data_IF_241793723880
#
_entry.id   IF_241793723880
#
_cell.length_a   1.000
_cell.length_b   1.000
_cell.length_c   1.000
_cell.angle_alpha   90.00
_cell.angle_beta   90.00
_cell.angle_gamma   90.00
#
_symmetry.space_group_name_H-M   'P 1'
#
loop_
_entity.id
_entity.type
_entity.pdbx_description
1 polymer ?
#
# COMPACT_ATOMS: atom_id res chain seq x y z
N UNK A 1 7.06 -40.82 -32.95
CA UNK A 1 6.92 -40.47 -34.04
C UNK A 1 5.39 -39.58 -34.55
N UNK A 2 5.74 -38.93 -34.10
CA UNK A 2 5.89 -37.21 -34.63
C UNK A 2 5.06 -37.22 -35.48
N UNK A 3 3.98 -35.67 -35.63
CA UNK A 3 4.65 -34.43 -35.55
C UNK A 3 3.69 -33.44 -35.47
N UNK A 4 3.90 -32.50 -34.43
CA UNK A 4 4.16 -31.05 -34.83
C UNK A 4 3.05 -29.84 -35.48
N UNK A 5 2.27 -28.87 -35.29
CA UNK A 5 2.41 -27.83 -34.98
C UNK A 5 1.49 -27.00 -35.32
N UNK A 6 1.24 -25.26 -34.53
CA UNK A 6 1.01 -24.34 -34.89
C UNK A 6 -0.39 -24.20 -34.54
N UNK A 7 -0.62 -23.10 -33.58
CA UNK A 7 -0.87 -21.93 -33.26
C UNK A 7 -1.88 -20.98 -34.16
N UNK A 8 -2.54 -20.26 -32.83
CA UNK A 8 -3.54 -19.12 -33.27
C UNK A 8 -4.37 -18.99 -31.71
N UNK A 9 -4.18 -17.38 -31.47
CA UNK A 9 -4.64 -16.74 -30.17
C UNK A 9 -6.10 -16.31 -30.42
N UNK A 10 -6.64 -15.89 -29.90
CA UNK A 10 -8.37 -15.79 -29.55
C UNK A 10 -8.50 -14.41 -29.84
N UNK A 11 -9.33 -13.82 -31.23
CA UNK A 11 -10.27 -12.56 -31.94
C UNK A 11 -11.12 -12.86 -32.37
N UNK A 12 -12.78 -13.38 -31.48
CA UNK A 12 -13.64 -13.39 -32.32
C UNK A 12 -14.91 -13.23 -31.06
N UNK A 13 -14.73 -12.53 -30.19
CA UNK A 13 -15.95 -12.34 -28.92
C UNK A 13 -16.79 -11.08 -29.32
N UNK A 14 -16.74 -11.03 -30.69
CA UNK A 14 -17.57 -9.88 -31.46
C UNK A 14 -18.54 -10.99 -32.24
N UNK A 15 -20.15 -10.32 -32.59
CA UNK A 15 -20.96 -10.68 -33.22
C UNK A 15 -21.70 -12.28 -32.68
N UNK A 16 -21.84 -12.10 -31.87
CA UNK A 16 -23.24 -13.08 -32.28
C UNK A 16 -24.84 -12.65 -30.99
N UNK A 17 -25.28 -11.70 -31.22
CA UNK A 17 -26.44 -11.39 -30.75
C UNK A 17 -27.37 -10.72 -32.03
N UNK A 18 -26.80 -11.09 -32.63
CA UNK A 18 -28.28 -10.23 -34.34
C UNK A 18 -28.69 -12.06 -34.79
N UNK A 19 -30.01 -12.39 -34.42
CA UNK A 19 -31.11 -13.63 -34.90
C UNK A 19 -32.25 -13.64 -34.41
N UNK A 20 -32.90 -12.94 -35.73
CA UNK A 20 -34.18 -13.15 -35.40
C UNK A 20 -35.15 -14.44 -35.32
N UNK A 21 -36.59 -14.21 -35.59
CA UNK A 21 -37.67 -13.50 -35.95
C UNK A 21 -38.59 -13.18 -35.37
N UNK A 22 -39.46 -12.52 -35.76
CA UNK A 22 -40.97 -11.88 -35.78
C UNK A 22 -41.57 -10.50 -36.15
N UNK A 23 -41.95 -10.73 -37.22
CA UNK A 23 -43.96 -9.89 -37.90
C UNK A 23 -43.44 -8.75 -37.62
N UNK A 24 -43.45 -7.69 -38.29
CA UNK A 24 -43.96 -6.21 -37.72
C UNK A 24 -45.44 -6.14 -38.20
N UNK A 25 -46.12 -5.34 -37.52
CA UNK A 25 -46.64 -4.33 -38.08
C UNK A 25 -46.65 -2.51 -37.71
N UNK A 26 -46.83 -2.00 -38.09
CA UNK A 26 -46.62 -0.43 -37.63
C UNK A 26 -47.68 -0.12 -36.83
N UNK A 27 -47.41 0.74 -35.68
CA UNK A 27 -48.39 1.64 -34.71
C UNK A 27 -47.66 3.04 -33.75
N UNK A 28 -48.14 4.02 -33.76
CA UNK A 28 -47.81 4.59 -33.01
C UNK A 28 -48.03 4.29 -31.36
N UNK A 29 -46.94 4.47 -30.82
CA UNK A 29 -46.61 5.04 -29.28
C UNK A 29 -46.01 5.41 -28.64
N UNK A 30 -45.30 6.54 -28.38
CA UNK A 30 -44.56 7.33 -27.22
C UNK A 30 -43.37 6.27 -26.44
N UNK A 31 -42.11 6.84 -26.60
CA UNK A 31 -41.34 6.25 -25.77
C UNK A 31 -40.90 7.67 -24.96
N UNK A 32 -41.11 8.42 -24.47
CA UNK A 32 -40.71 9.49 -23.85
C UNK A 32 -39.00 9.92 -24.00
N UNK A 33 -38.09 10.30 -24.68
CA UNK A 33 -36.95 10.79 -24.16
C UNK A 33 -36.66 11.08 -23.47
N UNK A 34 -35.99 10.20 -22.31
CA UNK A 34 -35.36 10.14 -21.22
C UNK A 34 -33.91 11.09 -21.90
N UNK A 35 -33.87 11.82 -21.15
CA UNK A 35 -32.97 13.34 -21.45
C UNK A 35 -31.48 11.98 -20.81
N UNK A 36 -30.73 11.74 -21.82
CA UNK A 36 -29.31 11.43 -20.84
C UNK A 36 -28.67 12.70 -21.52
N UNK A 37 -28.24 13.67 -20.41
CA UNK A 37 -27.17 14.50 -20.51
C UNK A 37 -26.08 13.33 -21.51
N UNK A 38 -25.29 13.94 -22.55
CA UNK A 38 -24.34 14.03 -23.00
C UNK A 38 -22.96 13.51 -22.49
N UNK A 39 -22.76 12.78 -22.29
CA UNK A 39 -21.15 12.41 -22.40
C UNK A 39 -20.04 13.83 -22.43
N UNK A 40 -20.27 14.86 -21.39
CA UNK A 40 -19.46 15.96 -21.55
C UNK A 40 -17.97 16.28 -21.29
N UNK A 41 -16.93 16.27 -21.90
CA UNK A 41 -15.74 16.83 -21.81
C UNK A 41 -14.56 15.40 -20.64
N UNK A 42 -13.71 15.04 -21.33
CA UNK A 42 -12.51 14.98 -20.81
C UNK A 42 -11.93 15.42 -19.19
N UNK A 43 -12.41 15.49 -18.21
CA UNK A 43 -11.23 15.78 -17.19
C UNK A 43 -9.85 15.22 -17.62
N UNK A 44 -9.14 15.29 -18.19
CA UNK A 44 -7.59 15.21 -17.63
C UNK A 44 -7.29 15.25 -16.86
N UNK A 45 -7.72 14.09 -15.76
CA UNK A 45 -7.45 14.14 -14.54
C UNK A 45 -5.80 13.64 -13.97
N UNK A 46 -4.74 15.27 -13.78
CA UNK A 46 -3.68 14.83 -13.49
C UNK A 46 -3.70 14.03 -11.74
N UNK A 47 -3.15 12.78 -12.11
CA UNK A 47 -3.30 12.40 -10.73
C UNK A 47 -2.54 13.89 -9.96
N UNK A 48 -3.65 14.58 -9.17
CA UNK A 48 -3.03 15.21 -8.27
C UNK A 48 -1.95 14.68 -7.20
N UNK A 49 -0.71 15.05 -6.78
CA UNK A 49 0.66 14.40 -6.22
C UNK A 49 -0.35 14.14 -4.91
N UNK A 50 -0.57 13.30 -3.81
CA UNK A 50 -1.22 13.47 -2.53
C UNK A 50 -0.16 14.82 -1.91
N UNK A 51 -0.28 15.52 -1.40
CA UNK A 51 -0.02 16.45 -0.56
C UNK A 51 1.26 15.98 0.20
N UNK A 52 2.54 16.58 0.22
CA UNK A 52 3.63 15.90 0.32
C UNK A 52 4.03 16.45 1.93
N UNK A 53 3.25 17.16 3.11
CA UNK A 53 2.59 16.97 4.34
C UNK A 53 2.18 16.25 4.82
N UNK A 54 1.04 15.80 4.00
CA UNK A 54 0.36 14.33 4.19
C UNK A 54 1.73 12.99 4.42
N UNK A 55 2.17 13.18 3.22
CA UNK A 55 2.79 12.20 2.92
C UNK A 55 3.81 11.67 4.15
N UNK A 56 4.56 12.72 4.49
CA UNK A 56 5.37 12.91 5.77
C UNK A 56 4.83 12.58 7.05
N UNK A 57 3.65 13.61 7.25
CA UNK A 57 2.69 13.09 8.67
C UNK A 57 2.20 11.56 8.45
N UNK A 58 2.17 10.75 7.65
CA UNK A 58 1.71 9.04 7.47
C UNK A 58 3.18 8.64 8.06
N UNK A 59 4.27 9.10 6.67
CA UNK A 59 5.54 7.73 7.04
C UNK A 59 6.65 8.16 8.03
N UNK A 60 6.06 9.04 8.94
CA UNK A 60 7.38 9.52 10.46
C UNK A 60 6.62 8.32 11.16
N UNK A 61 5.25 8.62 11.71
CA UNK A 61 4.96 7.39 12.75
C UNK A 61 4.91 6.18 12.52
N UNK A 62 4.86 6.13 11.02
CA UNK A 62 4.59 4.65 10.44
C UNK A 62 6.08 3.94 10.02
N UNK A 63 6.81 4.82 9.97
CA UNK A 63 8.46 3.89 10.01
C UNK A 63 9.09 3.90 11.49
N UNK A 64 8.56 4.91 12.26
CA UNK A 64 9.26 4.80 13.49
C UNK A 64 8.51 3.20 14.50
N UNK A 65 7.55 3.26 14.28
CA UNK A 65 6.53 1.88 14.68
C UNK A 65 7.03 0.61 14.06
N UNK A 66 7.40 0.68 13.03
CA UNK A 66 8.31 -0.27 12.11
C UNK A 66 9.89 -0.64 12.72
N UNK A 67 10.49 0.44 12.79
CA UNK A 67 11.56 0.15 13.21
C UNK A 67 11.63 -0.22 15.09
N UNK A 68 10.66 0.31 15.54
CA UNK A 68 11.02 0.11 16.92
C UNK A 68 10.22 -1.41 17.03
N UNK A 69 8.98 -1.90 16.36
CA UNK A 69 8.77 -2.94 16.73
C UNK A 69 9.81 -4.46 16.31
N UNK A 70 10.47 -3.55 14.80
CA UNK A 70 11.14 -4.86 14.57
C UNK A 70 12.38 -5.46 15.25
N UNK A 71 13.22 -3.94 15.29
CA UNK A 71 14.37 -3.95 16.29
C UNK A 71 14.02 -4.53 17.46
N UNK A 72 12.79 -4.22 18.78
CA UNK A 72 12.13 -4.94 19.62
C UNK A 72 12.34 -6.61 19.89
N UNK A 73 11.60 -6.98 18.23
CA UNK A 73 11.22 -8.31 18.22
C UNK A 73 12.68 -9.73 18.28
N UNK A 74 13.40 -8.33 17.48
CA UNK A 74 15.00 -8.99 17.34
C UNK A 74 16.06 -9.25 18.11
N UNK A 75 15.58 -8.40 19.74
CA UNK A 75 16.02 -7.64 20.52
C UNK A 75 17.34 -6.90 20.50
N UNK A 76 17.44 -5.79 19.78
CA UNK A 76 18.19 -5.05 19.07
C UNK A 76 18.10 -3.75 19.52
N UNK A 77 19.45 -3.06 20.44
CA UNK A 77 18.85 -1.89 21.31
C UNK A 77 19.25 -0.99 20.28
N UNK A 78 18.13 -0.13 19.87
CA UNK A 78 18.14 0.88 19.06
C UNK A 78 17.25 2.17 20.11
N UNK A 79 18.31 3.41 20.06
CA UNK A 79 17.51 4.40 21.25
C UNK A 79 16.12 5.10 20.50
N UNK A 80 15.31 5.56 21.38
CA UNK A 80 14.04 6.64 20.70
C UNK A 80 15.09 7.84 19.95
N UNK A 81 16.00 8.11 19.93
CA UNK A 81 16.53 9.43 19.60
C UNK A 81 17.08 8.90 17.74
N UNK A 82 17.44 7.38 17.86
CA UNK A 82 17.69 7.10 16.50
C UNK A 82 16.66 6.78 15.56
N UNK A 83 15.42 5.79 16.39
CA UNK A 83 14.78 5.57 15.44
C UNK A 83 13.36 6.92 15.23
N UNK A 84 14.10 7.96 15.64
CA UNK A 84 12.96 9.23 15.24
C UNK A 84 13.94 9.83 14.46
N UNK A 85 15.30 9.84 14.18
CA UNK A 85 15.84 10.77 13.22
C UNK A 85 15.62 9.38 11.61
N UNK A 86 15.94 8.29 12.00
CA UNK A 86 15.85 7.38 11.38
C UNK A 86 14.40 7.68 9.89
N UNK A 87 13.32 7.80 11.14
CA UNK A 87 11.90 7.57 10.20
C UNK A 87 12.13 9.14 9.79
N UNK A 88 12.46 10.12 10.00
CA UNK A 88 12.55 11.49 9.61
C UNK A 88 13.15 11.24 8.02
N UNK A 89 14.36 10.82 8.32
CA UNK A 89 15.10 10.46 7.02
C UNK A 89 14.78 9.65 6.19
N UNK A 90 14.13 8.64 6.30
CA UNK A 90 12.99 7.76 5.73
C UNK A 90 11.81 8.48 5.17
N UNK A 91 10.82 9.52 5.86
CA UNK A 91 9.85 10.41 5.27
C UNK A 91 10.65 11.18 4.36
N UNK A 92 12.06 11.85 4.29
CA UNK A 92 12.41 12.83 3.59
C UNK A 92 11.83 11.66 1.59
N UNK A 93 12.85 10.34 2.17
CA UNK A 93 12.92 9.45 1.03
C UNK A 93 11.83 8.97 0.39
N UNK A 94 10.60 9.09 1.41
CA UNK A 94 9.28 8.55 0.73
C UNK A 94 8.64 9.64 -0.31
N UNK A 95 8.73 10.89 0.23
CA UNK A 95 8.64 12.00 -0.85
C UNK A 95 8.96 12.04 -2.07
N UNK A 96 10.54 11.93 -1.72
CA UNK A 96 11.65 11.26 -3.32
C UNK A 96 10.79 10.24 -4.15
N UNK A 97 10.31 9.40 -3.65
CA UNK A 97 9.90 7.86 -3.82
C UNK A 97 8.69 8.06 -4.65
N UNK A 98 7.55 8.98 -4.24
CA UNK A 98 6.50 9.34 -4.67
C UNK A 98 6.46 10.70 -5.76
N UNK A 99 7.82 11.25 -6.00
CA UNK A 99 8.08 11.57 -6.90
C UNK A 99 7.96 10.96 -8.70
N UNK A 100 8.48 9.73 -8.48
CA UNK A 100 8.67 8.62 -9.40
C UNK A 100 6.96 8.16 -9.72
N UNK A 101 7.02 7.84 -11.26
CA UNK A 101 5.71 6.95 -11.41
C UNK A 101 5.41 5.66 -11.35
N UNK A 102 5.68 4.90 -10.24
CA UNK A 102 5.85 3.69 -9.85
C UNK A 102 4.38 3.77 -9.66
N UNK A 103 4.20 1.64 -9.52
CA UNK A 103 3.10 1.18 -9.04
C UNK A 103 3.34 1.09 -7.66
N UNK A 104 1.87 1.02 -7.15
CA UNK A 104 2.10 0.58 -5.56
C UNK A 104 2.68 -0.19 -5.35
N UNK A 105 3.34 -0.52 -4.28
CA UNK A 105 4.29 -1.85 -4.19
C UNK A 105 6.18 -1.60 -4.16
N UNK A 106 6.19 -1.12 -5.63
CA UNK A 106 7.55 -0.90 -5.60
C UNK A 106 8.28 0.04 -4.96
N UNK A 107 7.17 1.58 -4.96
CA UNK A 107 7.20 2.50 -3.45
C UNK A 107 8.25 1.67 -2.40
N UNK A 108 7.12 0.78 -1.65
CA UNK A 108 7.49 0.20 -0.73
C UNK A 108 8.85 -0.61 -0.92
N UNK A 109 8.75 -1.77 -1.65
CA UNK A 109 10.03 -2.19 -1.38
C UNK A 109 11.21 -0.85 -1.69
N UNK A 110 11.03 0.28 -2.59
CA UNK A 110 11.94 0.94 -2.52
C UNK A 110 12.48 1.80 -0.79
N UNK A 111 11.50 2.01 -0.54
CA UNK A 111 11.38 2.31 0.75
C UNK A 111 12.08 1.33 1.96
N UNK A 112 11.63 0.36 1.39
CA UNK A 112 12.13 -0.79 2.78
C UNK A 112 13.80 -1.09 2.72
N UNK A 113 14.12 -0.82 1.95
CA UNK A 113 15.78 -1.27 0.89
C UNK A 113 16.28 0.23 1.55
N UNK A 114 15.79 1.44 0.99
CA UNK A 114 16.32 2.71 1.63
C UNK A 114 16.57 2.23 3.03
N UNK A 115 15.28 2.31 4.12
CA UNK A 115 15.35 2.31 5.24
C UNK A 115 16.31 1.40 5.70
N UNK A 116 16.21 0.22 5.41
CA UNK A 116 17.27 -1.19 5.66
C UNK A 116 18.99 -0.29 5.38
N UNK A 117 19.11 0.31 4.58
CA UNK A 117 20.66 1.18 4.11
C UNK A 117 20.87 2.20 5.45
N UNK A 118 19.80 3.26 5.59
CA UNK A 118 19.77 4.31 6.22
C UNK A 118 20.17 3.58 7.66
N UNK A 119 19.16 2.56 8.49
CA UNK A 119 19.24 1.93 9.72
C UNK A 119 20.72 1.34 9.96
N UNK A 120 21.44 0.86 9.10
CA UNK A 120 22.80 -0.05 8.79
C UNK A 120 23.58 1.22 9.79
N UNK A 121 23.41 2.53 9.05
CA UNK A 121 24.75 3.59 8.73
C UNK A 121 24.45 4.02 10.37
N UNK A 122 23.23 4.39 10.69
CA UNK A 122 22.65 4.81 12.07
C UNK A 122 23.05 4.33 13.68
N UNK A 123 22.49 2.76 12.96
CA UNK A 123 22.96 2.07 14.22
C UNK A 123 24.39 1.69 14.39
N UNK A 124 25.19 1.42 12.96
CA UNK A 124 26.63 0.95 13.07
C UNK A 124 25.95 -1.11 12.98
N UNK A 125 25.16 -1.55 13.15
CA UNK A 125 24.77 -2.87 13.27
C UNK A 125 24.80 -3.43 11.60
N UNK A 126 24.80 -4.97 11.51
CA UNK A 126 25.49 -6.04 10.21
C UNK A 126 23.93 -5.50 9.75
N UNK A 127 24.24 -5.45 8.64
CA UNK A 127 23.31 -4.74 7.33
C UNK A 127 21.90 -5.61 6.98
N UNK A 128 22.09 -7.72 7.31
CA UNK A 128 21.57 -8.56 7.53
C UNK A 128 20.26 -8.66 8.70
N UNK A 129 20.83 -8.18 9.51
CA UNK A 129 20.11 -8.04 10.94
C UNK A 129 18.75 -6.90 10.65
N UNK A 130 19.42 -5.60 10.57
CA UNK A 130 18.58 -4.51 10.24
C UNK A 130 17.29 -4.73 9.49
N UNK A 131 18.24 -5.36 8.33
CA UNK A 131 16.78 -6.40 6.81
C UNK A 131 15.93 -6.71 7.46
N UNK A 132 16.53 -7.98 7.94
CA UNK A 132 15.34 -9.16 8.76
C UNK A 132 14.54 -8.37 9.62
N UNK A 133 14.82 -7.46 10.09
CA UNK A 133 14.44 -6.96 11.38
C UNK A 133 13.49 -5.48 10.95
N UNK A 134 13.72 -4.75 10.20
CA UNK A 134 12.83 -3.77 9.09
C UNK A 134 11.32 -4.80 8.45
N UNK A 135 12.32 -5.85 7.62
CA UNK A 135 10.93 -6.42 7.01
C UNK A 135 10.43 -6.84 7.82
N UNK A 136 10.63 -7.88 8.93
CA UNK A 136 9.50 -8.17 9.55
C UNK A 136 9.16 -7.28 9.93
N UNK A 137 9.04 -5.83 10.49
CA UNK A 137 8.44 -4.57 11.25
C UNK A 137 7.27 -4.34 9.74
N UNK A 138 7.67 -4.27 8.63
CA UNK A 138 7.05 -4.17 7.45
C UNK A 138 5.93 -4.86 7.17
N UNK A 139 6.17 -6.37 7.40
CA UNK A 139 5.33 -7.41 7.05
C UNK A 139 4.05 -7.19 7.98
N UNK A 140 4.76 -6.90 9.57
CA UNK A 140 3.43 -6.90 10.11
C UNK A 140 2.41 -6.08 10.12
N UNK A 141 3.04 -4.69 9.83
CA UNK A 141 1.88 -3.37 9.47
C UNK A 141 1.45 -3.59 7.86
N UNK A 142 2.33 -4.31 6.86
CA UNK A 142 1.63 -4.81 5.43
C UNK A 142 0.63 -5.27 5.75
N UNK A 143 0.48 -6.41 6.40
CA UNK A 143 -0.50 -7.22 6.80
C UNK A 143 -1.47 -6.52 7.11
N UNK A 144 -1.05 -5.99 8.41
CA UNK A 144 -2.66 -5.00 8.99
C UNK A 144 -3.37 -3.90 8.17
N UNK A 145 -2.50 -3.10 7.51
CA UNK A 145 -2.81 -2.38 6.56
C UNK A 145 -3.57 -3.54 5.34
N UNK A 146 -3.05 -4.08 4.88
CA UNK A 146 -3.61 -4.71 3.65
C UNK A 146 -5.24 -5.36 4.06
N UNK A 147 -5.39 -6.01 5.35
CA UNK A 147 -6.58 -6.24 6.15
C UNK A 147 -7.59 -5.06 6.65
N UNK A 148 -6.76 -4.25 7.09
CA UNK A 148 -7.53 -2.98 7.83
C UNK A 148 -8.53 -2.23 6.77
N UNK A 149 -7.63 -1.78 5.94
CA UNK A 149 -7.76 -0.98 4.70
C UNK A 149 -8.95 -1.13 4.09
N UNK A 150 -9.16 -2.49 3.43
CA UNK A 150 -10.59 -2.84 2.84
C UNK A 150 -11.65 -3.13 4.06
N UNK A 151 -11.16 -3.72 4.79
CA UNK A 151 -12.44 -3.67 5.77
C UNK A 151 -13.09 -2.43 6.08
N UNK A 152 -12.29 -0.87 6.11
CA UNK A 152 -12.90 -0.14 6.90
C UNK A 152 -13.59 0.20 5.28
N UNK A 153 -12.79 0.39 4.03
CA UNK A 153 -13.86 0.48 3.18
C UNK A 153 -15.05 0.28 3.01
N UNK A 154 -15.38 -1.17 2.87
CA UNK A 154 -16.20 -1.63 3.21
C UNK A 154 -17.27 -1.10 3.90
N UNK A 155 -16.87 -0.83 5.19
CA UNK A 155 -17.93 -0.04 6.39
C UNK A 155 -18.38 1.48 6.47
N UNK A 156 -17.25 1.74 5.69
CA UNK A 156 -17.71 3.65 4.93
C UNK A 156 -18.67 3.54 4.00
N UNK A 157 -18.77 2.79 3.25
CA UNK A 157 -19.57 2.56 1.77
C UNK A 157 -18.39 3.75 0.64
N UNK A 158 -17.25 3.76 0.91
CA UNK A 158 -16.26 4.55 0.75
C UNK A 158 -15.74 3.86 -0.39
N UNK A 159 -15.31 4.71 -1.65
CA UNK A 159 -14.86 3.98 -3.32
C UNK A 159 -13.37 4.24 -2.89
N UNK A 160 -12.33 3.56 -3.45
CA UNK A 160 -11.05 4.28 -3.75
C UNK A 160 -10.56 5.21 -4.38
N UNK A 161 -11.63 5.74 -4.93
CA UNK A 161 -11.47 6.64 -5.92
C UNK A 161 -11.63 8.30 -4.41
N UNK A 162 -12.48 7.98 -3.49
CA UNK A 162 -12.58 9.00 -2.23
C UNK A 162 -11.35 9.33 -1.22
N UNK A 163 -10.45 8.19 -1.58
CA UNK A 163 -8.85 8.27 -1.00
C UNK A 163 -7.95 8.98 -1.54
N UNK A 164 -8.40 9.35 -2.79
CA UNK A 164 -7.38 10.07 -3.53
C UNK A 164 -7.89 11.46 -3.89
N UNK A 165 -9.22 12.12 -3.63
CA UNK A 165 -9.82 13.05 -3.15
C UNK A 165 -9.84 13.71 -2.10
N UNK A 166 -9.94 12.59 -1.08
CA UNK A 166 -9.52 12.65 0.40
C UNK A 166 -8.04 12.57 1.18
N UNK A 167 -6.79 13.48 0.57
CA UNK A 167 -5.87 12.73 1.18
C UNK A 167 -5.87 12.53 3.10
N UNK A 168 -6.77 13.05 4.08
CA UNK A 168 -7.07 13.15 5.13
C UNK A 168 -7.57 11.64 5.36
N UNK A 169 -8.59 10.95 5.11
CA UNK A 169 -8.71 10.08 4.98
C UNK A 169 -7.38 8.69 4.84
N UNK A 170 -6.54 9.27 4.26
CA UNK A 170 -4.85 8.08 4.45
C UNK A 170 -4.78 8.30 5.78
N UNK A 171 -4.44 9.03 6.21
CA UNK A 171 -3.87 9.50 7.37
C UNK A 171 -4.78 8.59 8.65
N UNK A 172 -6.25 8.65 8.75
CA UNK A 172 -7.24 8.17 9.45
C UNK A 172 -7.19 6.59 9.31
N UNK A 173 -7.12 6.26 7.96
CA UNK A 173 -7.10 4.66 7.86
C UNK A 173 -5.64 4.18 8.37
N UNK A 174 -4.60 4.72 8.76
CA UNK A 174 -3.59 4.58 8.99
C UNK A 174 -3.61 4.28 10.64
N UNK A 175 -4.76 4.99 10.98
CA UNK A 175 -4.96 5.02 13.28
C UNK A 175 -5.05 3.96 13.42
N UNK A 176 -6.10 3.17 13.43
CA UNK A 176 -6.60 1.56 13.76
C UNK A 176 -5.37 0.74 12.85
N UNK A 177 -4.29 0.79 12.46
CA UNK A 177 -3.34 -0.37 12.04
C UNK A 177 -2.26 0.49 13.34
N UNK A 178 -2.00 1.31 12.92
CA UNK A 178 -1.00 1.75 14.08
C UNK A 178 -1.31 1.98 14.93
N UNK A 179 -2.10 1.79 16.09
CA UNK A 179 -2.74 1.59 17.35
C UNK A 179 -2.49 0.25 17.55
N UNK A 180 -2.90 -0.77 16.77
CA UNK A 180 -2.69 -2.15 16.80
C UNK A 180 -1.51 -2.47 17.13
N UNK A 181 -0.35 -2.18 16.32
CA UNK A 181 0.87 -1.97 16.04
C UNK A 181 1.71 -1.44 17.27
N UNK A 182 0.96 -0.05 18.07
CA UNK A 182 1.68 0.45 19.35
C UNK A 182 1.56 -0.70 20.54
N UNK A 183 -0.12 -1.22 20.29
CA UNK A 183 -0.46 -2.09 21.58
C UNK A 183 0.56 -3.64 21.48
N UNK A 184 0.36 -3.59 20.35
CA UNK A 184 1.64 -4.94 20.12
C UNK A 184 3.26 -4.86 20.65
N UNK A 185 3.13 -3.67 20.54
CA UNK A 185 4.68 -2.90 20.70
C UNK A 185 5.01 -2.97 22.21
N UNK A 186 3.97 -2.35 23.20
CA UNK A 186 3.52 -2.44 24.36
C UNK A 186 3.65 -3.49 25.25
N UNK A 187 3.35 -4.94 24.62
CA UNK A 187 2.80 -6.14 25.27
C UNK A 187 4.07 -6.88 24.84
N UNK A 188 4.69 -6.38 23.39
CA UNK A 188 5.95 -6.87 23.71
C UNK A 188 7.18 -6.65 24.37
N UNK A 189 7.31 -5.12 24.70
CA UNK A 189 7.66 -4.35 25.82
C UNK A 189 7.40 -4.79 27.54
N UNK A 190 6.37 -5.07 27.64
CA UNK A 190 5.69 -5.81 29.02
C UNK A 190 6.30 -6.94 29.50
N UNK A 191 6.48 -7.90 28.65
CA UNK A 191 6.77 -9.05 28.22
C UNK A 191 8.18 -9.61 27.90
N UNK A 192 8.62 -8.68 27.93
CA UNK A 192 10.09 -9.17 27.00
C UNK A 192 10.15 -10.32 26.16
N UNK A 193 9.09 -10.32 25.65
CA UNK A 193 9.05 -11.58 24.22
C UNK A 193 9.87 -11.16 22.94
N UNK A 194 11.39 -11.10 23.26
CA UNK A 194 12.27 -11.61 21.98
C UNK A 194 11.56 -12.97 21.00
N UNK A 195 11.36 -12.53 19.53
CA UNK A 195 10.97 -13.61 18.88
C UNK A 195 12.64 -14.47 18.71
N UNK A 196 13.45 -13.55 18.06
CA UNK A 196 14.90 -13.80 17.80
C UNK A 196 15.80 -13.47 18.60
N UNK A 197 16.89 -13.84 19.38
CA UNK A 197 17.48 -12.63 19.89
C UNK A 197 18.94 -13.00 18.75
N UNK A 198 19.42 -11.49 18.08
CA UNK A 198 20.08 -11.53 16.59
C UNK A 198 21.43 -11.15 17.29
N UNK A 199 21.58 -11.50 19.08
CA UNK A 199 23.23 -10.64 19.24
C UNK A 199 23.93 -11.78 19.32
N UNK A 200 23.70 -12.52 19.28
CA UNK A 200 23.91 -14.21 19.67
C UNK A 200 25.22 -14.68 18.35
N UNK A 201 24.34 -14.14 16.98
CA UNK A 201 25.18 -14.21 15.82
C UNK A 201 26.39 -13.06 15.40
N UNK A 202 27.32 -12.84 16.44
CA UNK A 202 27.91 -11.91 16.49
C UNK A 202 29.54 -12.70 16.28
N UNK A 203 29.57 -13.78 15.85
CA UNK A 203 31.16 -14.46 15.87
C UNK A 203 31.68 -14.14 14.26
#
# INVERSE_FOLDING_TARGET
MLAHLLEGSPESLFEECCGLPWTVPHTHRSCSVINLPVFSEGVAMHPTPLPWYIVLLLSIPQTFLIIKIGFRLFNLPVSCSKALLLSLAVGVVSIFARGLPLPFGVHTIILAVSSTLLATVVTGTNLWHCFISILTGSLILGVLEGVLVPVLLKITAATTDSLASEPWLNVLYFLPSGTIMAVVYLLAKKRNYALFDLRLNKD
#
